data_IF_182771314456
#
_entry.id   IF_182771314456
#
_cell.length_a   1.000
_cell.length_b   1.000
_cell.length_c   1.000
_cell.angle_alpha   90.00
_cell.angle_beta   90.00
_cell.angle_gamma   90.00
#
_symmetry.space_group_name_H-M   'P 1'
#
loop_
_entity.id
_entity.type
_entity.pdbx_description
1 polymer ?
#
# COMPACT_ATOMS: atom_id res chain seq x y z
N UNK A 1 4.78 3.79 -1.32
CA UNK A 1 4.57 2.61 0.43
C UNK A 1 6.26 2.50 0.84
N UNK A 2 7.35 2.43 0.61
CA UNK A 2 8.14 2.45 0.87
C UNK A 2 8.84 3.08 2.22
N UNK A 3 8.59 4.83 1.65
CA UNK A 3 8.48 5.68 3.50
C UNK A 3 7.53 5.07 4.13
N UNK A 4 6.59 4.46 4.03
CA UNK A 4 5.90 4.17 5.29
C UNK A 4 6.87 2.54 6.07
N UNK A 5 7.63 1.79 5.25
CA UNK A 5 8.41 0.76 6.19
C UNK A 5 8.01 -0.56 5.26
N UNK A 6 7.00 -0.37 3.88
CA UNK A 6 6.71 -1.39 3.51
C UNK A 6 7.65 -2.07 2.13
N UNK A 7 8.00 -3.23 2.21
CA UNK A 7 9.31 -3.99 1.18
C UNK A 7 8.61 -4.55 0.20
N UNK A 8 8.78 -4.72 -0.65
CA UNK A 8 8.63 -5.58 -1.67
C UNK A 8 9.20 -7.17 -1.39
N UNK A 9 7.72 -8.11 -1.01
CA UNK A 9 8.36 -9.44 -0.71
C UNK A 9 8.42 -10.56 -1.90
N UNK A 10 7.37 -10.28 -3.03
CA UNK A 10 6.82 -11.11 -3.94
C UNK A 10 6.01 -10.40 -5.28
N UNK A 11 6.33 -10.73 -6.51
CA UNK A 11 5.58 -10.64 -7.21
C UNK A 11 5.28 -11.48 -7.70
N UNK A 12 3.46 -11.54 -8.28
CA UNK A 12 2.80 -12.68 -9.10
C UNK A 12 2.04 -11.68 -10.37
N UNK A 13 2.58 -11.73 -11.50
CA UNK A 13 2.12 -11.38 -12.64
C UNK A 13 1.94 -10.03 -12.54
N UNK A 14 1.43 -8.85 -12.17
CA UNK A 14 1.32 -7.28 -12.49
C UNK A 14 1.02 -7.53 -10.39
N UNK A 15 0.62 -8.25 -10.00
CA UNK A 15 0.55 -7.91 -8.16
C UNK A 15 1.48 -8.21 -7.38
N UNK A 16 2.02 -6.93 -6.79
CA UNK A 16 3.26 -6.90 -6.07
C UNK A 16 2.92 -6.82 -4.65
N UNK A 17 3.09 -8.24 -3.82
CA UNK A 17 2.93 -8.19 -2.13
C UNK A 17 4.22 -7.49 -1.37
N UNK A 18 3.54 -6.68 -0.46
CA UNK A 18 3.98 -5.36 -0.42
C UNK A 18 3.95 -5.72 1.62
N UNK A 19 5.41 -5.96 2.05
CA UNK A 19 5.30 -6.31 3.83
C UNK A 19 6.03 -5.38 4.86
N UNK A 20 5.40 -4.99 5.80
CA UNK A 20 6.27 -4.37 6.91
C UNK A 20 6.03 -5.33 7.85
N UNK A 21 7.25 -5.25 8.68
CA UNK A 21 7.11 -5.85 10.29
C UNK A 21 6.53 -4.49 11.40
N UNK A 22 5.77 -4.66 12.37
CA UNK A 22 5.06 -3.27 12.92
C UNK A 22 6.23 -3.80 14.06
N UNK A 23 6.61 -2.13 15.26
CA UNK A 23 6.79 -2.46 16.56
C UNK A 23 6.64 -3.97 17.92
N UNK A 24 5.15 -4.05 17.36
CA UNK A 24 4.46 -5.04 17.87
C UNK A 24 4.98 -6.59 17.55
N UNK A 25 5.23 -6.86 16.35
CA UNK A 25 5.94 -8.00 15.75
C UNK A 25 4.60 -8.45 14.51
N UNK A 26 3.94 -7.73 14.81
CA UNK A 26 2.63 -8.00 13.51
C UNK A 26 3.19 -7.31 11.99
N UNK A 27 3.00 -8.74 11.14
CA UNK A 27 3.34 -8.30 10.07
C UNK A 27 1.92 -8.12 9.13
N UNK A 28 1.99 -6.81 8.50
CA UNK A 28 1.39 -5.81 8.06
C UNK A 28 1.47 -6.20 6.34
N UNK A 29 0.45 -6.13 5.81
CA UNK A 29 0.48 -6.90 4.11
C UNK A 29 -0.05 -5.77 2.86
N UNK A 30 0.42 -5.37 2.49
CA UNK A 30 -0.94 -4.62 1.18
C UNK A 30 -0.50 -5.60 -0.33
N UNK A 31 -1.58 -5.71 -0.77
CA UNK A 31 -0.96 -6.24 -2.21
C UNK A 31 -1.45 -4.91 -3.64
N UNK A 32 -0.38 -4.66 -4.57
CA UNK A 32 -0.78 -3.47 -5.19
C UNK A 32 -0.77 -3.76 -6.59
N UNK A 33 -1.35 -3.56 -7.84
CA UNK A 33 -0.90 -4.18 -8.83
C UNK A 33 0.05 -2.99 -9.65
N UNK A 34 0.79 -3.57 -10.26
CA UNK A 34 2.19 -3.24 -11.17
C UNK A 34 1.52 -3.03 -12.10
N UNK A 35 0.77 -2.04 -12.62
CA UNK A 35 0.27 -1.66 -14.21
C UNK A 35 0.50 0.03 -14.74
N UNK A 36 1.54 0.24 -15.81
CA UNK A 36 1.57 1.48 -15.81
C UNK A 36 0.27 2.61 -15.38
N UNK A 37 -0.90 2.21 -15.50
CA UNK A 37 -2.17 2.83 -15.30
C UNK A 37 -2.96 2.08 -14.41
N UNK A 38 -3.45 2.92 -13.01
CA UNK A 38 -4.30 2.15 -12.24
C UNK A 38 -5.46 2.77 -11.95
N UNK A 39 -6.73 2.57 -12.31
CA UNK A 39 -8.06 2.97 -11.84
C UNK A 39 -8.13 3.52 -10.88
N UNK A 40 -9.01 4.79 -10.51
CA UNK A 40 -9.46 5.23 -9.30
C UNK A 40 -10.01 4.08 -8.77
N UNK A 41 -10.65 3.20 -8.82
CA UNK A 41 -11.35 2.38 -7.81
C UNK A 41 -9.96 1.13 -7.17
N UNK A 42 -8.97 1.06 -8.15
CA UNK A 42 -7.98 0.50 -7.63
C UNK A 42 -7.16 1.16 -6.33
N UNK A 43 -7.01 2.04 -7.12
CA UNK A 43 -5.98 3.47 -6.50
C UNK A 43 -7.14 3.93 -4.74
N UNK A 44 -8.41 3.38 -5.11
CA UNK A 44 -9.24 3.77 -3.68
C UNK A 44 -8.98 2.43 -2.47
N UNK A 45 -8.97 1.24 -3.04
CA UNK A 45 -9.36 -0.13 -2.73
C UNK A 45 -7.57 0.03 -2.04
N UNK A 46 -6.64 0.24 -2.87
CA UNK A 46 -4.85 0.37 -2.11
C UNK A 46 -5.18 1.21 -0.59
N UNK A 47 -5.64 2.43 -1.07
CA UNK A 47 -5.92 3.38 0.14
C UNK A 47 -6.48 2.75 1.28
N UNK A 48 -7.56 2.33 1.27
CA UNK A 48 -8.91 1.49 2.02
C UNK A 48 -7.73 0.45 2.84
N UNK A 49 -7.30 -0.25 2.19
CA UNK A 49 -5.71 -1.36 2.46
C UNK A 49 -5.23 -0.73 3.59
N UNK A 50 -4.51 0.40 2.96
CA UNK A 50 -3.32 1.22 3.95
C UNK A 50 -3.67 1.74 5.01
N UNK A 51 -5.12 2.17 5.06
CA UNK A 51 -5.68 2.90 5.94
C UNK A 51 -5.85 1.91 7.14
N UNK A 52 -5.60 0.90 7.08
CA UNK A 52 -5.57 -0.16 8.29
C UNK A 52 -4.13 -0.11 8.84
N UNK A 53 -3.14 0.73 8.36
CA UNK A 53 -2.20 0.29 9.02
C UNK A 53 -0.85 1.95 8.65
N UNK A 54 -1.57 2.63 8.55
CA UNK A 54 -1.23 4.24 7.96
C UNK A 54 -2.29 4.84 8.50
N UNK A 55 -2.41 5.90 9.38
CA UNK A 55 -3.17 6.91 9.31
C UNK A 55 -3.27 7.80 8.24
N UNK A 56 -4.57 7.94 8.17
CA UNK A 56 -5.03 8.98 7.57
C UNK A 56 -4.73 10.19 6.87
N UNK A 57 -4.28 10.68 7.59
CA UNK A 57 -3.65 12.15 7.54
C UNK A 57 -1.90 11.98 7.14
N UNK A 58 -1.90 11.06 7.21
CA UNK A 58 -0.83 10.93 6.85
C UNK A 58 -0.31 10.29 5.31
N UNK A 59 -1.33 9.13 4.53
CA UNK A 59 -1.39 8.28 4.01
C UNK A 59 -2.29 9.49 2.64
N UNK A 60 -3.40 10.31 2.95
CA UNK A 60 -4.22 11.10 2.06
C UNK A 60 -3.11 11.88 1.23
N UNK A 61 -2.53 12.58 1.65
CA UNK A 61 -1.39 13.37 0.70
C UNK A 61 -0.47 12.45 -0.08
N UNK A 62 -0.42 11.45 -0.62
CA UNK A 62 0.14 10.77 -1.89
C UNK A 62 -1.11 9.94 -2.46
N UNK A 63 -2.42 9.81 -2.00
CA UNK A 63 -3.28 9.73 -3.06
C UNK A 63 -4.13 10.70 -3.74
N UNK A 64 -4.12 11.76 -3.11
CA UNK A 64 -5.24 12.66 -3.59
C UNK A 64 -4.12 14.18 -3.83
N UNK A 65 -4.39 14.92 -4.83
CA UNK A 65 -3.86 15.80 -4.72
C UNK A 65 -5.11 16.88 -4.25
N UNK A 66 -4.82 17.68 -3.45
CA UNK A 66 -5.48 18.88 -2.92
C UNK A 66 -6.01 20.18 -3.98
#
# INVERSE_FOLDING_TARGET
MERFGFNVVSQRGSHVKLIRLADDGTKQMIAIPMHSEIDAGTLKAIFRQALKYIPEDQLKKYFYTD
#
